data_IF_617386110241
#
_entry.id   IF_617386110241
#
_cell.length_a   1.000
_cell.length_b   1.000
_cell.length_c   1.000
_cell.angle_alpha   90.00
_cell.angle_beta   90.00
_cell.angle_gamma   90.00
#
_symmetry.space_group_name_H-M   'P 1'
#
loop_
_entity.id
_entity.type
_entity.pdbx_description
1 polymer ?
#
# COMPACT_ATOMS: atom_id res chain seq x y z
N UNK A 1 15.97 -9.58 -12.22
CA UNK A 1 14.88 -10.52 -11.83
C UNK A 1 13.61 -9.64 -12.50
N UNK A 2 13.05 -10.50 -12.60
CA UNK A 2 11.52 -10.87 -12.98
C UNK A 2 10.11 -10.40 -12.36
N UNK A 3 9.70 -9.11 -12.67
CA UNK A 3 8.76 -9.08 -11.53
C UNK A 3 7.40 -9.19 -12.53
N UNK A 4 6.52 -9.27 -12.25
CA UNK A 4 4.85 -9.20 -13.05
C UNK A 4 3.94 -9.32 -11.73
N UNK A 5 2.48 -8.66 -12.60
CA UNK A 5 1.47 -8.91 -11.78
C UNK A 5 0.36 -8.96 -12.39
N UNK A 6 -0.63 -9.63 -11.48
CA UNK A 6 -1.98 -10.26 -12.63
C UNK A 6 -3.09 -10.26 -11.72
N UNK A 7 -4.18 -9.57 -12.08
CA UNK A 7 -5.50 -8.80 -11.46
C UNK A 7 -6.22 -10.11 -10.91
N UNK A 8 -6.21 -10.24 -9.82
CA UNK A 8 -6.96 -10.96 -8.53
C UNK A 8 -8.67 -10.88 -9.13
N UNK A 9 -9.36 -11.69 -9.99
CA UNK A 9 -11.00 -11.67 -10.38
C UNK A 9 -11.38 -12.53 -9.09
N UNK A 10 -11.19 -12.74 -7.61
CA UNK A 10 -11.77 -13.27 -6.82
C UNK A 10 -11.05 -13.39 -5.66
N UNK A 11 -10.81 -12.30 -4.93
CA UNK A 11 -9.81 -12.06 -3.80
C UNK A 11 -10.28 -13.12 -2.37
N UNK A 12 -9.07 -14.06 -2.37
CA UNK A 12 -8.95 -14.76 -1.09
C UNK A 12 -9.03 -13.53 0.28
N UNK A 13 -9.61 -12.93 0.76
CA UNK A 13 -9.59 -11.80 1.96
C UNK A 13 -8.58 -12.21 3.01
N UNK A 14 -9.07 -13.30 3.44
CA UNK A 14 -8.24 -14.09 4.46
C UNK A 14 -6.99 -14.37 4.21
N UNK A 15 -6.29 -14.96 3.29
CA UNK A 15 -5.26 -15.21 2.48
C UNK A 15 -4.02 -13.62 2.25
N UNK A 16 -5.38 -12.02 2.31
CA UNK A 16 -4.75 -11.10 2.41
C UNK A 16 -4.61 -10.54 3.36
N UNK A 17 -5.47 -10.67 4.58
CA UNK A 17 -5.76 -10.48 5.61
C UNK A 17 -4.41 -10.87 6.44
N UNK A 18 -3.77 -12.13 5.87
CA UNK A 18 -2.55 -12.42 6.90
C UNK A 18 -1.31 -11.96 6.53
N UNK A 19 -1.05 -11.02 6.06
CA UNK A 19 0.18 -10.62 5.84
C UNK A 19 0.93 -9.93 6.88
N UNK A 20 1.68 -9.99 7.15
CA UNK A 20 2.33 -9.01 8.55
C UNK A 20 2.15 -7.76 8.29
N UNK A 21 2.57 -6.78 7.16
CA UNK A 21 2.31 -5.78 7.10
C UNK A 21 0.72 -4.95 6.45
N UNK A 22 -0.19 -5.84 7.05
CA UNK A 22 -1.41 -5.33 6.61
C UNK A 22 -1.84 -4.57 7.44
N UNK A 23 -2.94 -3.61 6.95
CA UNK A 23 -3.40 -2.67 7.69
C UNK A 23 -4.72 -2.32 7.42
N UNK A 24 -5.86 -1.52 8.33
CA UNK A 24 -7.18 -1.48 8.19
C UNK A 24 -7.31 -1.32 6.75
N UNK A 25 -6.99 -0.14 6.26
CA UNK A 25 -6.84 0.28 5.25
C UNK A 25 -7.12 -0.25 4.27
N UNK A 26 -6.48 -1.25 3.94
CA UNK A 26 -6.39 -2.49 2.90
C UNK A 26 -7.57 -3.56 3.38
N UNK A 27 -8.54 -3.33 4.31
CA UNK A 27 -9.35 -4.78 4.41
C UNK A 27 -10.54 -4.41 3.69
N UNK A 28 -11.11 -5.41 3.16
CA UNK A 28 -12.30 -5.29 2.38
C UNK A 28 -13.02 -4.37 2.64
N UNK A 29 -14.17 -4.10 4.48
CA UNK A 29 -14.75 -3.07 4.88
C UNK A 29 -14.25 -1.49 4.07
N UNK A 30 -13.16 -1.54 4.50
CA UNK A 30 -12.21 -0.48 4.54
C UNK A 30 -12.00 0.42 2.90
N UNK A 31 -11.53 -1.16 1.91
CA UNK A 31 -12.60 -1.08 0.76
C UNK A 31 -13.42 -0.51 -0.02
N UNK A 32 -14.24 -0.95 0.41
CA UNK A 32 -16.06 -1.10 0.15
C UNK A 32 -16.13 0.48 0.56
N UNK A 33 -15.67 0.74 1.25
CA UNK A 33 -16.11 2.34 2.19
C UNK A 33 -15.30 3.48 0.86
N UNK A 34 -13.82 3.32 0.64
CA UNK A 34 -13.32 3.90 0.21
C UNK A 34 -14.20 4.08 -1.53
N UNK A 35 -14.40 3.02 -2.19
CA UNK A 35 -15.28 2.72 -3.39
C UNK A 35 -16.56 3.30 -3.52
N UNK A 36 -17.21 3.56 -2.33
CA UNK A 36 -18.46 4.24 -2.32
C UNK A 36 -18.29 5.31 -2.64
N UNK A 37 -17.07 5.96 -1.08
CA UNK A 37 -17.24 7.94 -1.03
C UNK A 37 -16.45 8.27 -2.16
N UNK A 38 -15.45 7.71 -2.96
CA UNK A 38 -14.62 8.47 -4.39
C UNK A 38 -15.49 7.88 -5.59
N UNK A 39 -16.70 7.28 -5.69
CA UNK A 39 -16.89 6.24 -6.65
C UNK A 39 -15.53 5.88 -8.00
N UNK A 40 -14.76 5.16 -7.11
CA UNK A 40 -13.55 4.42 -7.19
C UNK A 40 -13.61 3.15 -7.88
N UNK A 41 -13.01 2.06 -8.94
CA UNK A 41 -12.78 0.80 -9.18
C UNK A 41 -11.69 0.10 -8.15
N UNK A 42 -11.83 -0.80 -7.27
CA UNK A 42 -10.99 -1.31 -6.58
C UNK A 42 -9.83 -2.32 -7.82
N UNK A 43 -8.60 -2.12 -7.63
CA UNK A 43 -7.74 -3.00 -8.17
C UNK A 43 -6.51 -3.68 -6.90
N UNK A 44 -6.95 -5.35 -7.13
CA UNK A 44 -6.41 -5.89 -6.09
C UNK A 44 -4.94 -6.93 -7.30
N UNK A 45 -3.85 -6.65 -7.25
CA UNK A 45 -3.22 -7.50 -8.02
C UNK A 45 -2.56 -8.44 -7.17
N UNK A 46 -1.90 -9.52 -7.97
CA UNK A 46 -1.12 -10.56 -7.02
C UNK A 46 0.42 -10.17 -7.73
N UNK A 47 1.58 -9.98 -6.55
CA UNK A 47 2.46 -9.86 -7.61
C UNK A 47 3.75 -11.00 -7.42
N UNK A 48 4.17 -11.12 -8.39
CA UNK A 48 5.21 -12.23 -8.45
C UNK A 48 6.77 -11.77 -8.93
N UNK A 49 7.57 -12.28 -7.98
CA UNK A 49 9.06 -12.37 -8.65
C UNK A 49 9.71 -14.37 -9.53
N UNK A 50 9.85 -13.58 -10.48
CA UNK A 50 10.41 -15.29 -10.94
C UNK A 50 9.31 -15.94 -11.16
N UNK A 51 8.08 -15.41 -11.16
CA UNK A 51 6.80 -16.69 -10.99
C UNK A 51 6.71 -17.08 -9.89
N UNK A 52 7.33 -16.69 -8.51
CA UNK A 52 6.79 -16.63 -7.57
C UNK A 52 6.05 -15.82 -7.11
N UNK A 53 4.89 -16.33 -6.04
CA UNK A 53 4.21 -15.13 -5.63
C UNK A 53 4.92 -14.78 -4.33
N UNK A 54 4.87 -13.37 -4.56
CA UNK A 54 5.63 -12.40 -3.21
C UNK A 54 4.46 -11.73 -2.34
N UNK A 55 3.55 -11.61 -2.86
CA UNK A 55 2.34 -10.56 -2.42
C UNK A 55 1.99 -9.86 -3.15
N UNK A 56 0.50 -8.73 -2.85
CA UNK A 56 -0.02 -8.01 -3.42
C UNK A 56 0.34 -6.46 -3.15
N UNK A 57 -0.70 -5.97 -4.04
CA UNK A 57 -0.93 -4.70 -4.37
C UNK A 57 -2.17 -4.24 -4.40
N UNK A 58 -2.97 -2.96 -3.28
CA UNK A 58 -4.42 -2.82 -3.50
C UNK A 58 -4.37 -1.49 -3.88
N UNK A 59 -4.88 -1.17 -4.83
CA UNK A 59 -5.50 0.64 -5.41
C UNK A 59 -6.77 0.30 -6.01
N UNK A 60 -7.07 1.70 -5.84
CA UNK A 60 -8.22 2.15 -6.66
C UNK A 60 -8.13 2.98 -8.20
N UNK A 61 -8.69 2.59 -8.93
CA UNK A 61 -8.69 3.60 -10.07
C UNK A 61 -10.13 4.74 -9.99
N UNK A 62 -9.92 5.43 -10.16
CA UNK A 62 -10.36 7.12 -10.31
C UNK A 62 -10.90 7.60 -11.94
N UNK A 63 -11.68 8.05 -12.35
CA UNK A 63 -12.06 8.43 -13.67
C UNK A 63 -12.21 10.04 -13.53
N UNK A 64 -11.31 11.25 -14.03
CA UNK A 64 -11.53 12.51 -13.78
C UNK A 64 -11.38 12.74 -15.07
N UNK A 65 -11.95 13.97 -15.86
CA UNK A 65 -11.88 13.85 -17.25
C UNK A 65 -11.59 13.42 -18.53
N UNK A 66 -11.90 11.90 -18.33
CA UNK A 66 -11.89 10.89 -19.04
C UNK A 66 -10.25 10.66 -19.26
N UNK A 67 -9.42 11.08 -18.21
CA UNK A 67 -8.08 10.24 -18.01
C UNK A 67 -8.47 9.02 -16.64
N UNK A 68 -7.71 7.55 -16.64
CA UNK A 68 -7.83 6.93 -15.58
C UNK A 68 -6.36 7.07 -14.94
N UNK A 69 -6.88 7.13 -13.37
CA UNK A 69 -6.15 7.13 -12.23
C UNK A 69 -5.63 5.89 -11.31
N UNK A 70 -4.64 5.20 -11.41
CA UNK A 70 -4.64 4.37 -9.92
C UNK A 70 -4.06 4.85 -8.82
N UNK A 71 -4.81 5.21 -7.73
CA UNK A 71 -4.25 5.54 -6.12
C UNK A 71 -4.40 4.45 -5.29
N UNK A 72 -3.01 4.36 -4.53
CA UNK A 72 -2.83 3.47 -3.36
C UNK A 72 -2.32 4.42 -2.20
N UNK A 73 -3.45 5.24 -1.79
CA UNK A 73 -3.99 6.24 -1.90
C UNK A 73 -3.93 7.12 -2.36
N UNK A 74 -5.03 8.25 -2.75
CA UNK A 74 -4.71 9.16 -3.23
C UNK A 74 -5.16 10.27 -1.69
N UNK A 75 -3.79 11.45 -2.15
CA UNK A 75 -4.18 12.54 -0.73
C UNK A 75 -6.01 13.08 -0.54
N UNK A 76 -6.70 12.80 0.51
CA UNK A 76 -8.11 13.16 0.66
C UNK A 76 -8.49 12.18 0.82
N UNK A 77 -8.66 10.83 0.55
CA UNK A 77 -9.53 9.77 0.68
C UNK A 77 -9.56 9.00 2.34
N UNK A 78 -8.74 9.69 3.00
CA UNK A 78 -8.60 9.76 4.65
C UNK A 78 -8.20 8.81 4.78
N UNK A 79 -7.54 7.96 4.28
CA UNK A 79 -7.02 6.74 3.91
C UNK A 79 -5.66 6.62 4.22
N UNK A 80 -5.03 5.94 4.89
CA UNK A 80 -3.37 6.39 5.25
C UNK A 80 -2.69 4.82 4.04
N UNK A 81 -2.02 4.33 4.56
CA UNK A 81 -0.93 2.98 3.65
C UNK A 81 -1.54 2.00 3.29
N UNK A 82 -2.00 2.29 1.74
CA UNK A 82 -2.44 1.34 0.78
C UNK A 82 -1.62 0.07 0.14
N UNK A 83 -0.55 0.62 -0.42
CA UNK A 83 0.34 0.64 -1.37
C UNK A 83 0.72 -1.88 -1.64
N UNK A 84 1.52 -1.59 -1.03
CA UNK A 84 2.01 -3.56 -0.73
C UNK A 84 1.70 -3.94 0.51
N UNK A 85 1.54 -5.33 0.24
CA UNK A 85 1.50 -6.61 1.20
C UNK A 85 2.30 -7.34 0.64
N UNK A 86 3.89 -7.55 1.26
CA UNK A 86 4.60 -8.00 0.59
C UNK A 86 4.98 -9.19 1.53
N UNK A 87 5.60 -10.76 1.79
CA UNK A 87 6.38 -11.32 2.22
C UNK A 87 6.95 -10.82 3.05
N UNK A 88 8.15 -11.16 3.93
CA UNK A 88 9.68 -10.95 4.81
C UNK A 88 10.25 -10.81 3.67
N UNK A 89 11.64 -9.54 3.42
CA UNK A 89 12.63 -9.30 2.92
C UNK A 89 12.74 -9.48 1.09
N UNK A 90 11.48 -8.93 0.81
CA UNK A 90 11.25 -8.61 -0.52
C UNK A 90 11.56 -7.32 -1.04
N UNK A 91 12.39 -6.51 -1.61
CA UNK A 91 12.64 -5.37 -1.68
C UNK A 91 11.25 -4.35 -2.86
N UNK A 92 10.34 -3.90 -1.74
CA UNK A 92 9.48 -3.08 -2.56
C UNK A 92 9.65 -2.11 -3.55
N UNK A 93 11.15 -1.82 -3.77
CA UNK A 93 11.59 -0.97 -4.59
C UNK A 93 11.79 -1.39 -6.08
N UNK A 94 11.83 -2.61 -6.31
CA UNK A 94 11.25 -3.25 -7.21
C UNK A 94 10.57 -3.75 -8.19
N UNK A 95 9.30 -3.54 -6.84
CA UNK A 95 7.96 -3.68 -7.46
C UNK A 95 7.32 -2.20 -8.56
N UNK A 96 8.25 -1.39 -7.81
CA UNK A 96 7.65 0.16 -8.51
C UNK A 96 7.69 0.13 -9.85
N UNK A 97 8.76 -0.30 -10.47
CA UNK A 97 8.70 0.19 -12.37
C UNK A 97 7.90 -0.38 -12.76
N UNK A 98 7.64 -2.20 -12.26
CA UNK A 98 6.69 -3.50 -13.25
C UNK A 98 5.18 -2.93 -12.41
N UNK A 99 4.80 -2.21 -11.33
CA UNK A 99 3.10 -1.86 -11.29
C UNK A 99 3.21 -0.46 -12.44
N UNK A 100 4.00 0.33 -12.10
CA UNK A 100 4.18 1.36 -13.05
C UNK A 100 3.23 1.32 -15.14
N UNK A 101 4.55 0.33 -15.07
CA UNK A 101 4.20 -0.10 -16.35
C UNK A 101 2.98 -1.03 -16.70
N UNK A 102 2.59 -1.88 -15.64
CA UNK A 102 1.24 -2.62 -15.39
C UNK A 102 -0.08 -2.09 -15.57
N UNK A 103 0.26 -1.07 -14.77
CA UNK A 103 -1.21 0.20 -14.50
C UNK A 103 -0.65 1.24 -15.82
N UNK A 104 0.19 1.28 -16.96
CA UNK A 104 -0.25 2.08 -17.77
C UNK A 104 -0.48 1.35 -18.92
N UNK A 105 -0.38 0.06 -19.09
CA UNK A 105 -0.37 -0.53 -20.24
C UNK A 105 -1.60 -1.49 -20.20
N UNK A 106 -1.93 -2.04 -18.89
CA UNK A 106 -3.36 -3.30 -19.04
C UNK A 106 -4.18 -2.26 -18.61
N UNK A 107 -3.89 -1.48 -17.01
CA UNK A 107 -5.20 -0.63 -16.65
C UNK A 107 -5.24 0.79 -17.13
N UNK A 108 -4.59 0.49 -18.36
CA UNK A 108 -4.82 1.78 -19.25
C UNK A 108 -5.26 3.43 -18.16
N UNK A 109 -4.07 2.95 -17.20
CA UNK A 109 -3.86 4.26 -16.41
C UNK A 109 -2.92 5.31 -17.02
N UNK A 110 -2.74 6.40 -16.52
CA UNK A 110 -1.73 7.42 -17.49
C UNK A 110 -1.49 7.84 -16.10
N UNK A 111 -1.90 7.98 -14.83
CA UNK A 111 -0.77 8.10 -13.60
C UNK A 111 -0.98 7.10 -12.53
N UNK A 112 -0.19 7.05 -11.75
CA UNK A 112 -0.18 5.94 -10.65
C UNK A 112 0.34 6.91 -9.12
N UNK A 113 0.14 6.58 -8.24
CA UNK A 113 0.30 7.33 -7.03
C UNK A 113 -0.01 6.07 -5.96
N UNK A 114 1.32 6.15 -5.52
CA UNK A 114 1.64 5.10 -3.90
C UNK A 114 1.70 5.21 -2.82
N UNK A 115 1.12 5.46 -1.64
CA UNK A 115 1.96 5.30 -0.29
C UNK A 115 2.02 4.07 0.20
N UNK A 116 3.72 3.86 0.78
CA UNK A 116 4.16 2.91 1.39
C UNK A 116 5.20 3.28 2.71
N UNK A 117 4.51 2.38 3.86
CA UNK A 117 5.37 2.59 4.80
C UNK A 117 6.69 2.14 4.62
N UNK A 118 7.06 1.54 4.02
CA UNK A 118 7.87 0.62 3.96
C UNK A 118 9.05 1.05 2.96
N UNK A 119 8.50 1.76 2.17
CA UNK A 119 9.82 2.18 0.91
C UNK A 119 10.85 3.42 1.90
N UNK A 120 11.80 3.59 1.42
CA UNK A 120 13.00 4.20 2.28
C UNK A 120 13.43 5.21 1.04
N UNK A 121 14.19 6.40 1.60
CA UNK A 121 14.87 7.62 0.83
C UNK A 121 15.57 7.10 0.12
N UNK A 122 16.61 6.01 0.17
CA UNK A 122 17.65 5.11 -0.13
C UNK A 122 16.83 4.47 -1.38
N UNK A 123 16.06 3.89 -0.71
CA UNK A 123 15.35 2.54 -2.46
C UNK A 123 14.79 3.66 -3.10
N UNK A 124 14.35 4.77 -3.56
CA UNK A 124 13.10 5.20 -4.21
C UNK A 124 14.09 6.61 -5.11
N UNK A 125 15.25 7.32 -4.29
CA UNK A 125 16.38 8.47 -4.91
C UNK A 125 15.98 8.17 -6.48
N UNK A 126 16.90 7.03 -6.80
CA UNK A 126 17.49 6.76 -8.13
C UNK A 126 16.49 6.19 -8.93
N UNK A 127 15.55 5.95 -8.39
CA UNK A 127 13.90 5.43 -9.45
C UNK A 127 13.09 6.56 -10.47
N UNK A 128 13.55 7.80 -10.61
CA UNK A 128 12.83 8.70 -10.55
C UNK A 128 11.56 8.70 -10.52
N UNK A 129 10.86 8.51 -9.31
CA UNK A 129 9.37 8.49 -8.76
C UNK A 129 10.05 10.11 -8.18
N UNK A 130 8.55 10.80 -7.95
CA UNK A 130 8.22 11.99 -7.39
C UNK A 130 7.44 11.38 -6.16
N UNK A 131 8.54 12.02 -5.01
CA UNK A 131 7.65 11.88 -3.12
C UNK A 131 7.84 12.97 -2.86
N UNK A 132 7.26 12.49 -1.62
CA UNK A 132 6.92 13.16 -0.31
C UNK A 132 7.46 12.27 0.87
N UNK A 133 7.56 12.95 1.59
CA UNK A 133 7.42 12.29 3.01
C UNK A 133 6.67 12.61 4.04
N UNK A 134 6.22 11.43 4.88
CA UNK A 134 5.31 12.06 6.09
C UNK A 134 6.03 11.34 7.15
N UNK A 135 6.00 12.09 8.16
CA UNK A 135 6.25 11.47 9.52
C UNK A 135 5.14 11.38 10.62
N UNK A 136 5.54 9.97 11.07
CA UNK A 136 4.25 9.22 11.96
C UNK A 136 5.22 9.28 13.01
N UNK A 137 4.65 9.21 14.42
CA UNK A 137 5.09 8.43 15.76
C UNK A 137 4.62 7.63 15.67
N UNK A 138 4.92 6.36 16.40
CA UNK A 138 4.52 4.99 16.26
C UNK A 138 4.94 4.15 18.17
N UNK A 139 4.05 3.67 18.79
CA UNK A 139 4.35 3.10 20.05
C UNK A 139 4.46 1.76 19.65
N UNK A 140 5.21 1.23 20.03
CA UNK A 140 4.82 -0.53 20.01
C UNK A 140 4.58 -0.38 21.82
N UNK A 141 3.56 -1.50 21.53
CA UNK A 141 2.39 -2.12 22.56
C UNK A 141 2.81 -3.40 22.76
N UNK A 142 3.62 -3.98 22.06
CA UNK A 142 4.08 -5.71 22.19
C UNK A 142 4.54 -5.89 24.19
N UNK A 143 5.26 -4.79 24.51
CA UNK A 143 5.85 -4.92 26.16
C UNK A 143 4.47 -4.84 26.80
N UNK A 144 4.92 -5.24 28.10
CA UNK A 144 3.84 -4.88 29.28
C UNK A 144 3.00 -3.12 29.81
N UNK A 145 1.81 -3.39 30.03
CA UNK A 145 1.13 -2.19 30.09
C UNK A 145 2.31 -1.42 31.34
N UNK A 146 2.55 -1.95 32.26
CA UNK A 146 3.94 -1.13 33.20
C UNK A 146 5.04 -0.64 32.31
N UNK A 147 5.63 -1.70 32.06
CA UNK A 147 6.90 -1.27 30.93
C UNK A 147 6.08 -0.03 30.17
N UNK A 148 5.59 -0.05 29.09
CA UNK A 148 4.67 1.03 28.52
C UNK A 148 4.29 2.46 29.57
N UNK A 149 3.70 2.18 30.67
CA UNK A 149 3.89 3.57 31.29
C UNK A 149 4.68 4.01 31.76
N UNK A 150 5.69 3.19 32.59
CA UNK A 150 6.88 3.52 32.05
C UNK A 150 7.90 4.78 31.48
N UNK A 151 7.29 4.18 30.57
CA UNK A 151 8.17 5.05 29.01
C UNK A 151 7.48 6.24 28.82
N UNK A 152 6.20 6.70 29.27
CA UNK A 152 5.43 7.87 29.11
C UNK A 152 6.27 8.96 29.45
N UNK A 153 6.40 10.20 29.06
CA UNK A 153 7.42 11.44 30.03
C UNK A 153 6.22 11.31 31.08
N UNK A 154 6.60 11.90 32.14
CA UNK A 154 6.52 12.37 33.69
C UNK A 154 4.98 12.96 33.03
N UNK A 155 4.98 14.08 32.32
CA UNK A 155 3.72 14.71 32.26
C UNK A 155 2.75 14.03 31.50
N UNK A 156 2.94 12.90 31.24
CA UNK A 156 1.70 12.35 30.47
C UNK A 156 1.27 10.79 31.54
N UNK A 157 1.60 11.22 32.70
CA UNK A 157 1.00 10.10 33.86
C UNK A 157 0.66 10.52 34.68
N UNK A 158 0.41 12.13 34.90
CA UNK A 158 -0.16 12.63 35.78
C UNK A 158 -1.06 14.59 35.39
#
# INVERSE_FOLDING_TARGET
>A
MNVSFSIVESVDWAKLDSFPDRTLFQTKPWLDFVVEAQHASPVILEAFINNQPVGFFTGLIVKTGGVRILGSPFPGWTTSYLGFNLNRDIDRSALLEPLAKFAFRELGCWHVELMDRHLTVPQVDTLGWKFRLFQNTEIDLAPSEEDIWDRLKGSCRT
#
